data_IF_462160535867
#
_entry.id   IF_462160535867
#
_cell.length_a   1.000
_cell.length_b   1.000
_cell.length_c   1.000
_cell.angle_alpha   90.00
_cell.angle_beta   90.00
_cell.angle_gamma   90.00
#
_symmetry.space_group_name_H-M   'P 1'
#
loop_
_entity.id
_entity.type
_entity.pdbx_description
1 polymer ?
#
# COMPACT_ATOMS: atom_id res chain seq x y z
N UNK A 1 15.76 16.17 -32.32
CA UNK A 1 15.11 15.82 -30.74
C UNK A 1 14.67 14.42 -30.28
N UNK A 2 14.97 13.92 -29.69
CA UNK A 2 14.69 12.72 -29.31
C UNK A 2 13.47 12.37 -28.16
N UNK A 3 12.51 11.47 -28.98
CA UNK A 3 11.37 11.29 -27.99
C UNK A 3 11.97 10.36 -26.97
N UNK A 4 11.71 9.59 -26.16
CA UNK A 4 12.03 8.65 -25.16
C UNK A 4 10.69 8.02 -24.82
N UNK A 5 10.25 7.20 -25.62
CA UNK A 5 9.32 5.94 -25.46
C UNK A 5 9.47 5.39 -24.58
N UNK A 6 8.90 5.40 -22.92
CA UNK A 6 8.63 4.88 -22.15
C UNK A 6 7.71 4.35 -22.09
N UNK A 7 7.82 2.64 -22.38
CA UNK A 7 6.68 1.93 -22.53
C UNK A 7 6.24 0.99 -20.84
N UNK A 8 5.36 1.68 -20.78
CA UNK A 8 4.75 1.55 -19.20
C UNK A 8 3.76 0.05 -19.40
N UNK A 9 4.64 -1.00 -19.05
CA UNK A 9 4.14 -1.91 -18.63
C UNK A 9 3.21 -2.36 -17.02
N UNK A 10 1.78 -1.85 -17.68
CA UNK A 10 0.46 -1.48 -16.62
C UNK A 10 -0.55 -2.66 -17.98
N UNK A 11 -0.59 -3.84 -18.17
CA UNK A 11 -1.15 -4.82 -18.92
C UNK A 11 -1.39 -5.91 -18.16
N UNK A 12 -1.68 -6.03 -17.24
CA UNK A 12 -1.66 -7.33 -16.48
C UNK A 12 -2.84 -6.93 -15.26
N UNK A 13 -3.76 -7.89 -14.95
CA UNK A 13 -4.89 -7.79 -14.18
C UNK A 13 -5.80 -7.22 -13.59
N UNK A 14 -6.73 -6.42 -14.42
CA UNK A 14 -8.27 -5.90 -14.49
C UNK A 14 -9.13 -7.03 -14.22
N UNK A 15 -8.90 -8.18 -15.38
CA UNK A 15 -9.73 -9.27 -15.35
C UNK A 15 -10.37 -10.29 -14.30
N UNK A 16 -10.08 -9.95 -12.89
CA UNK A 16 -10.21 -10.95 -11.73
C UNK A 16 -10.54 -10.15 -10.57
N UNK A 17 -11.43 -9.07 -11.03
CA UNK A 17 -11.77 -8.48 -9.80
C UNK A 17 -12.73 -8.45 -8.81
N UNK A 18 -13.83 -9.08 -9.45
CA UNK A 18 -15.08 -9.69 -9.00
C UNK A 18 -14.94 -10.93 -8.31
N UNK A 19 -13.96 -11.83 -8.30
CA UNK A 19 -14.51 -13.38 -7.97
C UNK A 19 -13.14 -13.03 -7.01
N UNK A 20 -12.28 -12.51 -6.68
CA UNK A 20 -11.21 -12.39 -5.52
C UNK A 20 -11.20 -11.60 -4.58
N UNK A 21 -12.51 -10.86 -4.44
CA UNK A 21 -12.51 -10.04 -3.43
C UNK A 21 -13.41 -10.46 -2.13
N UNK A 22 -13.82 -12.30 -2.56
CA UNK A 22 -14.37 -13.01 -1.65
C UNK A 22 -13.42 -13.70 -0.78
N UNK A 23 -12.11 -13.48 -0.70
CA UNK A 23 -11.52 -14.45 0.40
C UNK A 23 -10.99 -13.38 1.04
N UNK A 24 -10.99 -12.76 2.18
CA UNK A 24 -9.66 -11.99 3.06
C UNK A 24 -9.27 -12.77 3.62
N UNK A 25 -9.02 -14.15 3.71
CA UNK A 25 -7.80 -14.75 4.18
C UNK A 25 -6.76 -15.53 3.39
N UNK A 26 -6.38 -14.71 2.08
CA UNK A 26 -5.45 -15.04 1.25
C UNK A 26 -4.49 -14.23 1.02
N UNK A 27 -3.59 -14.86 2.11
CA UNK A 27 -2.24 -14.47 2.67
C UNK A 27 -1.31 -14.75 1.22
N UNK A 28 -0.84 -14.36 0.54
CA UNK A 28 0.23 -14.80 -0.40
C UNK A 28 1.23 -14.66 0.52
N UNK A 29 1.68 -16.22 0.34
CA UNK A 29 3.38 -16.72 0.99
C UNK A 29 4.19 -16.26 -0.01
N UNK A 30 4.79 -15.95 -0.14
CA UNK A 30 5.88 -15.36 -1.06
C UNK A 30 7.20 -15.62 -0.60
N UNK A 31 7.50 -16.78 -1.08
CA UNK A 31 9.05 -17.54 -0.57
C UNK A 31 9.91 -15.72 0.26
N UNK A 32 9.97 -15.99 1.16
CA UNK A 32 10.78 -14.41 2.09
C UNK A 32 12.58 -14.67 1.22
N UNK A 33 12.62 -13.37 0.61
CA UNK A 33 13.84 -12.88 -0.45
C UNK A 33 15.03 -13.20 0.58
N UNK A 34 14.83 -13.46 2.05
CA UNK A 34 16.88 -12.94 2.44
C UNK A 34 16.56 -12.02 2.82
N UNK A 35 16.35 -10.75 2.53
CA UNK A 35 16.25 -9.42 2.84
C UNK A 35 15.70 -9.19 3.95
N UNK A 36 16.35 -8.60 4.82
CA UNK A 36 15.84 -7.60 6.20
C UNK A 36 15.03 -7.12 6.16
N UNK A 37 14.18 -6.78 5.21
CA UNK A 37 13.11 -5.80 4.98
C UNK A 37 12.31 -6.17 4.38
N UNK A 38 12.11 -7.72 3.71
CA UNK A 38 11.36 -8.24 2.92
C UNK A 38 10.24 -7.55 2.85
N UNK A 39 9.70 -8.08 4.32
CA UNK A 39 7.98 -7.73 4.35
C UNK A 39 7.45 -6.24 4.36
N UNK A 40 8.67 -5.41 4.96
CA UNK A 40 8.41 -4.12 4.77
C UNK A 40 8.65 -3.41 3.08
N UNK A 41 8.73 -4.42 2.49
CA UNK A 41 8.85 -4.24 0.59
C UNK A 41 7.45 -4.50 0.75
N UNK A 42 6.95 -5.68 1.36
CA UNK A 42 5.81 -6.65 0.37
C UNK A 42 4.44 -5.49 1.14
N UNK A 43 4.28 -4.95 2.41
CA UNK A 43 3.58 -4.12 2.82
C UNK A 43 3.17 -3.08 2.37
N UNK A 44 4.84 -2.01 1.19
CA UNK A 44 4.25 -1.04 1.34
C UNK A 44 3.82 -1.19 -0.76
N UNK A 45 4.14 -2.41 -1.02
CA UNK A 45 3.52 -2.49 -2.50
C UNK A 45 1.95 -3.13 -2.52
N UNK A 46 1.76 -3.57 -1.27
CA UNK A 46 0.42 -4.22 -0.65
C UNK A 46 -0.76 -2.78 -0.23
N UNK A 47 0.47 -1.79 0.20
CA UNK A 47 -0.14 -0.64 0.52
C UNK A 47 -0.86 -0.09 -0.76
N UNK A 48 -0.15 0.15 -2.00
CA UNK A 48 -0.24 0.29 -3.00
C UNK A 48 -1.15 0.27 -3.62
N UNK A 49 -1.69 -1.36 -3.77
CA UNK A 49 -2.71 -2.15 -4.20
C UNK A 49 -3.92 -1.79 -3.53
N UNK A 50 -4.06 -1.35 -2.30
CA UNK A 50 -5.35 -1.25 -1.32
C UNK A 50 -5.77 0.21 -1.92
N UNK A 51 -4.66 1.21 -1.98
CA UNK A 51 -5.26 2.64 -2.38
C UNK A 51 -5.68 2.66 -3.91
N UNK A 52 -4.56 1.78 -4.92
CA UNK A 52 -5.47 2.10 -6.32
C UNK A 52 -7.06 0.80 -6.23
N UNK A 53 -7.02 0.30 -5.45
CA UNK A 53 -8.33 -0.30 -5.25
C UNK A 53 -9.41 0.46 -4.89
N UNK A 54 -9.24 1.18 -4.02
CA UNK A 54 -10.05 2.57 -3.28
C UNK A 54 -10.10 3.63 -4.33
N UNK A 55 -9.43 4.23 -4.87
CA UNK A 55 -9.47 5.03 -5.90
C UNK A 55 -9.66 4.61 -7.06
N UNK A 56 -9.85 3.26 -7.32
CA UNK A 56 -10.83 2.81 -8.40
C UNK A 56 -12.25 2.73 -8.29
N UNK A 57 -12.64 2.50 -6.94
CA UNK A 57 -14.05 2.44 -6.39
C UNK A 57 -14.23 3.82 -6.19
N UNK A 58 -14.10 4.86 -6.28
CA UNK A 58 -14.15 6.37 -5.62
C UNK A 58 -14.67 6.77 -6.73
N UNK A 59 -13.39 6.32 -8.16
CA UNK A 59 -13.98 7.13 -9.45
C UNK A 59 -15.13 6.66 -10.00
N UNK A 60 -15.89 5.43 -9.86
CA UNK A 60 -16.85 4.65 -10.35
C UNK A 60 -18.18 5.50 -9.06
N UNK A 61 -18.06 5.86 -8.28
CA UNK A 61 -18.87 6.73 -7.56
C UNK A 61 -19.29 8.32 -8.36
N UNK A 62 -20.41 8.04 -9.68
CA UNK A 62 -21.12 9.38 -10.21
C UNK A 62 -22.47 9.52 -9.17
N UNK A 63 -23.32 8.99 -8.36
CA UNK A 63 -24.16 9.52 -7.69
C UNK A 63 -24.34 8.30 -6.60
N UNK A 64 -25.20 8.52 -5.72
CA UNK A 64 -25.47 8.36 -4.37
C UNK A 64 -26.22 6.99 -4.27
N UNK A 65 -26.66 6.35 -5.61
CA UNK A 65 -27.08 5.04 -5.85
C UNK A 65 -25.23 4.22 -6.17
N UNK A 66 -24.80 4.71 -7.02
CA UNK A 66 -23.31 4.14 -7.31
C UNK A 66 -22.79 4.07 -5.79
N UNK A 67 -22.64 5.35 -5.10
CA UNK A 67 -22.23 4.93 -3.83
C UNK A 67 -22.88 3.90 -2.72
N UNK A 68 -24.22 3.81 -2.63
CA UNK A 68 -24.90 2.99 -1.65
C UNK A 68 -24.29 1.80 -2.30
N UNK A 69 -24.62 1.68 -3.71
CA UNK A 69 -24.04 -0.03 -4.28
C UNK A 69 -22.56 -0.43 -4.11
N UNK A 70 -21.75 0.39 -3.85
CA UNK A 70 -20.15 0.14 -4.07
C UNK A 70 -19.96 0.49 -2.41
N UNK A 71 -20.50 1.12 -1.24
CA UNK A 71 -20.29 1.22 0.12
C UNK A 71 -19.36 0.01 0.77
N UNK A 72 -20.02 -0.82 0.81
CA UNK A 72 -19.42 -2.28 1.49
C UNK A 72 -17.73 -3.01 0.42
N UNK A 73 -18.08 -2.49 -0.86
CA UNK A 73 -16.32 -2.38 -1.14
C UNK A 73 -15.29 -1.54 -0.95
N UNK A 74 -16.07 -0.24 -0.94
CA UNK A 74 -15.13 0.79 -0.72
C UNK A 74 -14.56 0.79 1.10
N UNK A 75 -15.51 0.40 2.02
CA UNK A 75 -15.48 -0.23 3.46
C UNK A 75 -14.51 -1.21 3.50
N UNK A 76 -14.57 -2.12 2.90
CA UNK A 76 -13.14 -3.33 2.63
C UNK A 76 -12.00 -2.54 2.06
N UNK A 77 -11.72 -1.95 1.29
CA UNK A 77 -10.91 -1.59 0.76
C UNK A 77 -10.30 -0.69 1.57
N UNK A 78 -10.95 0.11 2.39
CA UNK A 78 -10.27 1.19 3.65
C UNK A 78 -10.11 0.13 4.71
N UNK A 79 -10.60 -0.22 5.30
CA UNK A 79 -10.39 -1.11 6.22
C UNK A 79 -8.86 -2.13 5.91
N UNK A 80 -8.67 -2.61 4.72
CA UNK A 80 -7.42 -3.15 3.97
C UNK A 80 -6.41 -2.23 4.54
N UNK A 81 -6.43 -0.85 3.59
CA UNK A 81 -5.47 0.21 3.84
C UNK A 81 -5.32 0.20 5.38
N UNK A 82 -6.18 0.40 6.20
CA UNK A 82 -5.92 0.44 7.26
C UNK A 82 -5.07 -0.55 7.97
N UNK A 83 -5.18 -1.62 7.79
CA UNK A 83 -4.23 -2.96 8.23
C UNK A 83 -2.89 -2.93 7.99
N UNK A 84 -2.92 -2.10 6.65
CA UNK A 84 -1.88 -2.85 6.25
C UNK A 84 -0.61 -1.61 6.06
N UNK A 85 -1.60 -0.02 6.51
CA UNK A 85 -0.61 1.15 7.46
C UNK A 85 -0.57 0.80 8.88
N UNK A 86 -1.31 -0.10 9.55
CA UNK A 86 -1.19 -0.53 11.00
C UNK A 86 -0.18 -1.62 10.74
N UNK A 87 0.46 -2.20 9.71
CA UNK A 87 1.65 -3.08 10.01
C UNK A 87 2.78 -3.04 9.17
N UNK A 88 2.85 -1.55 8.63
CA UNK A 88 3.74 -0.60 8.31
C UNK A 88 4.47 0.06 9.52
N UNK A 89 3.10 0.21 10.32
CA UNK A 89 4.19 1.14 11.38
C UNK A 89 4.61 0.19 12.23
N UNK A 90 4.19 -0.90 13.00
CA UNK A 90 4.58 -1.82 13.36
C UNK A 90 5.56 -2.63 13.42
N UNK A 91 6.17 -2.76 11.96
CA UNK A 91 7.36 -3.62 11.66
C UNK A 91 8.37 -2.59 11.14
N UNK A 92 9.56 -2.23 11.70
CA UNK A 92 10.65 -1.58 11.90
C UNK A 92 11.23 -1.55 10.71
N UNK A 93 11.53 -0.80 9.51
CA UNK A 93 12.77 -1.11 8.77
C UNK A 93 14.34 -1.11 9.35
N UNK A 94 14.60 -2.29 9.02
CA UNK A 94 15.97 -2.29 9.34
C UNK A 94 17.14 -1.53 8.40
N UNK A 95 16.78 -1.21 7.01
CA UNK A 95 17.81 -0.22 5.95
C UNK A 95 17.22 0.98 5.86
N UNK A 96 18.07 1.69 5.39
CA UNK A 96 17.72 3.09 4.93
C UNK A 96 16.94 2.73 3.36
N UNK A 97 16.79 1.65 2.62
CA UNK A 97 15.94 0.89 1.61
C UNK A 97 14.42 1.27 2.42
N UNK A 98 14.35 0.24 3.16
CA UNK A 98 12.75 -0.04 4.24
C UNK A 98 11.84 1.50 4.57
N UNK A 99 13.51 2.11 4.84
CA UNK A 99 13.18 3.79 5.28
C UNK A 99 11.99 4.16 4.47
N UNK A 100 13.06 4.61 2.87
CA UNK A 100 12.51 4.97 1.73
C UNK A 100 11.67 4.52 1.74
N UNK A 101 11.02 3.10 1.56
CA UNK A 101 9.89 2.73 0.91
C UNK A 101 8.42 2.92 1.83
N UNK A 102 8.83 2.91 3.20
CA UNK A 102 7.36 3.78 4.12
C UNK A 102 7.45 5.03 3.85
N UNK A 103 8.50 5.78 3.21
CA UNK A 103 8.56 7.56 2.86
C UNK A 103 7.55 7.88 1.69
N UNK A 104 7.61 6.83 1.08
CA UNK A 104 7.08 6.55 -0.41
C UNK A 104 5.41 6.33 0.00
N UNK A 105 5.22 5.56 0.98
CA UNK A 105 3.77 5.40 1.25
C UNK A 105 3.10 7.06 2.08
N UNK A 106 3.93 7.40 2.89
CA UNK A 106 3.75 8.69 3.32
C UNK A 106 3.05 9.79 2.65
N UNK A 107 4.45 10.12 1.64
CA UNK A 107 4.25 11.23 0.91
C UNK A 107 3.28 10.74 -0.33
N UNK A 108 2.48 9.96 -0.33
CA UNK A 108 1.07 9.08 -1.17
C UNK A 108 0.08 9.37 -0.41
N UNK A 109 0.36 9.38 0.79
CA UNK A 109 -0.89 9.67 2.14
C UNK A 109 -1.19 10.77 2.06
N UNK A 110 -2.31 11.86 1.41
CA UNK A 110 -2.53 13.46 1.50
C UNK A 110 -2.33 13.82 2.59
N UNK A 111 -3.35 13.11 3.85
CA UNK A 111 -3.16 13.62 5.54
C UNK A 111 -3.36 12.79 6.27
N UNK A 112 -2.84 11.63 5.84
CA UNK A 112 -3.04 10.58 6.94
C UNK A 112 -2.00 9.67 7.67
N UNK A 113 -1.16 9.67 7.29
CA UNK A 113 0.59 9.15 7.68
C UNK A 113 1.17 10.03 8.54
N UNK A 114 0.76 10.35 10.20
CA UNK A 114 1.40 11.05 10.70
C UNK A 114 2.00 9.79 11.61
N UNK A 115 1.66 8.85 12.12
CA UNK A 115 2.10 8.08 12.71
C UNK A 115 3.01 6.80 12.21
N UNK A 116 2.66 6.79 10.66
CA UNK A 116 3.94 6.24 9.81
C UNK A 116 5.33 6.86 9.82
N UNK A 117 5.04 8.18 9.56
CA UNK A 117 6.26 9.33 9.57
C UNK A 117 6.75 8.94 10.88
N UNK A 118 6.37 8.91 11.70
CA UNK A 118 6.80 8.90 13.43
C UNK A 118 7.61 7.56 13.66
N UNK A 119 6.94 6.43 12.99
CA UNK A 119 7.51 5.50 13.09
C UNK A 119 8.79 5.11 12.12
N UNK A 120 8.95 6.23 10.98
CA UNK A 120 9.84 5.97 10.30
C UNK A 120 11.19 7.04 10.53
N UNK A 121 10.76 8.00 11.68
CA UNK A 121 12.24 8.84 12.44
C UNK A 121 12.31 8.17 13.36
N UNK A 122 11.42 7.12 13.83
CA UNK A 122 12.31 5.84 14.91
C UNK A 122 12.93 5.16 14.32
N UNK A 123 12.55 4.37 12.94
CA UNK A 123 13.35 3.25 12.44
C UNK A 123 14.89 4.30 11.84
N UNK A 124 15.09 5.38 11.34
CA UNK A 124 16.11 6.22 11.05
C UNK A 124 16.84 6.36 12.58
N UNK A 125 16.47 6.58 13.94
CA UNK A 125 17.01 7.48 14.53
C UNK A 125 17.80 5.68 15.25
N UNK A 126 17.13 4.51 15.18
CA UNK A 126 17.94 3.03 15.62
C UNK A 126 18.88 2.79 14.92
N UNK A 127 19.09 3.35 13.71
CA UNK A 127 19.88 3.07 12.45
C UNK A 127 21.23 4.00 12.59
N UNK A 128 21.18 5.16 13.26
CA UNK A 128 21.78 6.06 13.55
C UNK A 128 22.39 6.17 15.17
N UNK A 129 22.05 4.89 15.87
CA UNK A 129 22.41 4.47 17.11
C UNK A 129 22.21 5.23 18.44
N UNK A 130 21.54 6.42 17.97
CA UNK A 130 20.57 7.65 18.72
C UNK A 130 19.36 7.27 19.47
N UNK A 131 19.02 5.49 19.46
CA UNK A 131 18.00 5.27 19.88
C UNK A 131 17.87 5.67 21.33
#
# INVERSE_FOLDING_TARGET
>A
MGAVLVGSAVAVAVGKTAETLTDPGRRFHRKGSGHPDAEVFRLCDEWHTAKATGDALYVQVQSLDDERRLQTAIDAATDWLADVEEGLEALPARTLEGVRAKARVVQSTGHGGADLASAIIRDLLAMEGVA
#
